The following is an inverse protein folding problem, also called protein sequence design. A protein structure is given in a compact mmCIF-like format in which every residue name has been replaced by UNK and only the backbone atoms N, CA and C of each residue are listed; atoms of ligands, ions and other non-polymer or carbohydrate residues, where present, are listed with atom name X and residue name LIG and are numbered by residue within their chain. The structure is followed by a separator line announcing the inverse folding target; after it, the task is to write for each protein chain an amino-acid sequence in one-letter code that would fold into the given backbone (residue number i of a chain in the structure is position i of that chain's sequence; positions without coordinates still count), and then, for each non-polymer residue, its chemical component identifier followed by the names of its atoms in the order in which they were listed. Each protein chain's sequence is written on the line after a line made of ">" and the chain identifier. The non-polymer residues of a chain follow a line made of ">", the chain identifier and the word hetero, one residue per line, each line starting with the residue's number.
data_IF_034351187286
#
_entry.id   IF_034351187286
#
_cell.length_a   1.000
_cell.length_b   1.000
_cell.length_c   1.000
_cell.angle_alpha   90.00
_cell.angle_beta   90.00
_cell.angle_gamma   90.00
#
_symmetry.space_group_name_H-M   'P 1'
#
loop_
_entity.id
_entity.type
_entity.pdbx_description
1 polymer ?
#
# COMPACT_ATOMS: atom_id res chain seq x y z
N UNK A 1 16.73 -6.04 -11.22
CA UNK A 1 15.77 -6.40 -11.35
C UNK A 1 14.84 -5.71 -10.38
N UNK A 2 13.98 -4.84 -10.51
CA UNK A 2 13.06 -4.29 -9.18
C UNK A 2 12.17 -4.70 -8.58
N UNK A 3 12.14 -4.13 -7.48
CA UNK A 3 11.21 -4.85 -6.95
C UNK A 3 9.54 -4.50 -6.95
N UNK A 4 8.88 -5.03 -6.94
CA UNK A 4 7.14 -5.05 -7.59
C UNK A 4 6.82 -4.39 -5.96
N UNK A 5 5.91 -3.44 -6.00
CA UNK A 5 5.09 -2.75 -5.33
C UNK A 5 3.38 -2.41 -6.09
N UNK A 6 3.00 -2.35 -5.41
CA UNK A 6 1.58 -2.30 -5.60
C UNK A 6 0.76 -0.81 -5.18
N UNK A 7 0.52 -0.05 -5.66
CA UNK A 7 0.20 1.11 -4.93
C UNK A 7 -1.38 1.33 -5.20
N UNK A 8 -2.50 1.46 -4.13
CA UNK A 8 -3.76 1.46 -4.11
C UNK A 8 -4.08 2.98 -3.70
N UNK A 9 -4.52 3.95 -4.54
CA UNK A 9 -4.93 5.55 -4.50
C UNK A 9 -6.00 5.85 -5.68
N UNK A 10 -6.99 6.56 -4.85
CA UNK A 10 -7.94 6.53 -5.86
C UNK A 10 -7.91 8.21 -6.71
N UNK A 11 -6.74 9.32 -6.06
CA UNK A 11 -6.62 9.95 -6.92
C UNK A 11 -5.59 9.78 -7.38
N UNK A 12 -5.91 10.26 -8.87
CA UNK A 12 -4.68 10.23 -10.04
C UNK A 12 -3.73 11.25 -10.06
N UNK A 13 -3.56 12.27 -9.30
CA UNK A 13 -2.56 12.82 -9.32
C UNK A 13 -1.67 12.50 -8.14
N UNK A 14 -2.16 12.42 -7.03
CA UNK A 14 -1.35 11.37 -6.45
C UNK A 14 -0.72 10.28 -6.30
N UNK A 15 -1.30 9.48 -7.21
CA UNK A 15 -0.82 8.17 -8.14
C UNK A 15 -0.08 7.90 -8.46
N UNK A 16 -0.19 9.02 -9.84
CA UNK A 16 1.07 9.28 -11.01
C UNK A 16 2.06 10.03 -10.50
N UNK A 17 2.32 10.74 -9.67
CA UNK A 17 3.48 11.51 -8.46
C UNK A 17 3.98 9.94 -7.75
N UNK A 18 3.74 9.37 -6.64
CA UNK A 18 3.84 8.27 -6.30
C UNK A 18 4.85 7.19 -7.15
N UNK A 19 4.08 6.71 -8.10
CA UNK A 19 4.53 6.02 -9.60
C UNK A 19 6.13 6.72 -9.87
N UNK A 20 5.68 7.69 -9.97
CA UNK A 20 7.27 8.22 -10.78
C UNK A 20 8.56 8.43 -9.66
N UNK A 21 8.13 8.80 -8.15
CA UNK A 21 8.89 8.61 -7.75
C UNK A 21 9.28 7.50 -7.27
N UNK A 22 8.70 6.64 -7.35
CA UNK A 22 9.35 4.91 -6.84
C UNK A 22 9.76 4.66 -8.25
N UNK A 23 9.22 4.99 -9.26
CA UNK A 23 10.06 4.32 -10.77
C UNK A 23 11.10 4.99 -10.33
N UNK A 24 12.11 6.14 -9.95
CA UNK A 24 12.83 6.89 -9.97
C UNK A 24 14.37 5.17 -8.72
N UNK A 25 13.41 5.01 -8.31
CA UNK A 25 14.19 4.05 -7.41
C UNK A 25 14.43 2.49 -8.16
N UNK A 26 13.73 2.54 -9.14
CA UNK A 26 14.14 1.14 -9.86
C UNK A 26 12.91 -0.12 -9.12
N UNK A 27 11.76 0.53 -8.88
CA UNK A 27 10.90 -0.39 -8.46
C UNK A 27 9.73 -0.02 -9.44
N UNK A 28 9.34 -1.52 -9.77
CA UNK A 28 8.22 -2.16 -10.24
C UNK A 28 6.79 -1.53 -9.63
N UNK A 29 6.40 -0.68 -10.28
CA UNK A 29 5.43 0.28 -9.93
C UNK A 29 3.79 -0.56 -10.43
N UNK A 30 2.68 -1.13 -9.82
CA UNK A 30 1.13 -1.28 -10.38
C UNK A 30 0.46 -0.61 -9.58
N UNK A 31 -0.18 0.38 -10.49
CA UNK A 31 -1.38 1.25 -9.29
C UNK A 31 -2.70 0.97 -9.60
N UNK A 32 -3.48 0.94 -8.80
CA UNK A 32 -5.44 0.28 -8.44
C UNK A 32 -5.59 1.69 -7.89
N UNK A 33 -7.22 1.68 -7.80
CA UNK A 33 -8.00 2.96 -7.31
C UNK A 33 -8.81 2.16 -6.70
N UNK A 34 -8.93 1.01 -6.11
CA UNK A 34 -9.48 0.41 -4.74
C UNK A 34 -9.15 -0.34 -4.55
N UNK A 35 -9.70 -1.25 -3.01
CA UNK A 35 -9.10 -2.16 -2.56
C UNK A 35 -9.77 -4.16 -3.39
N UNK A 36 -10.36 -3.61 -4.48
CA UNK A 36 -11.34 -4.96 -4.88
C UNK A 36 -9.80 -5.29 -5.62
N UNK A 37 -9.48 -4.03 -6.28
CA UNK A 37 -8.78 -4.34 -7.38
C UNK A 37 -6.93 -4.89 -6.72
N UNK A 38 -6.90 -4.03 -5.66
CA UNK A 38 -5.73 -4.74 -4.97
C UNK A 38 -5.57 -5.67 -4.50
N UNK A 39 -7.37 -7.03 -4.34
CA UNK A 39 -6.82 -8.23 -4.10
C UNK A 39 -6.53 -9.24 -5.33
N UNK A 40 -7.28 -8.27 -6.49
CA UNK A 40 -7.07 -9.43 -7.58
C UNK A 40 -6.27 -8.98 -8.20
N UNK A 41 -5.30 -7.91 -7.87
CA UNK A 41 -3.66 -8.01 -8.47
C UNK A 41 -2.68 -9.52 -7.58
N UNK A 42 -3.03 -9.01 -6.30
CA UNK A 42 -2.56 -9.83 -5.07
C UNK A 42 -2.78 -10.88 -5.61
N UNK A 43 -3.92 -11.65 -6.30
CA UNK A 43 -4.48 -13.03 -6.67
C UNK A 43 -3.65 -13.42 -7.98
N UNK A 44 -3.42 -12.76 -8.66
CA UNK A 44 -2.77 -12.76 -9.86
C UNK A 44 -1.01 -12.85 -10.22
N UNK A 45 -0.30 -11.54 -8.98
CA UNK A 45 1.20 -11.89 -9.18
C UNK A 45 1.86 -11.82 -7.84
N UNK A 46 2.86 -12.23 -7.57
CA UNK A 46 3.12 -11.64 -6.40
C UNK A 46 4.17 -10.32 -6.10
N UNK A 47 4.38 -9.52 -5.32
CA UNK A 47 4.18 -8.37 -4.74
C UNK A 47 5.35 -7.74 -3.71
N UNK A 48 5.90 -7.54 -3.82
CA UNK A 48 7.18 -7.08 -2.11
C UNK A 48 6.41 -6.08 -1.32
N UNK A 49 4.94 -5.24 -1.73
CA UNK A 49 5.18 -4.48 -0.94
C UNK A 49 3.49 -3.64 -1.31
N UNK A 50 2.39 -3.44 -0.56
CA UNK A 50 1.19 -2.72 -0.94
C UNK A 50 1.75 -1.22 -0.17
N UNK A 51 1.60 -0.10 -1.06
CA UNK A 51 0.79 1.40 -0.66
C UNK A 51 -0.90 0.99 -0.72
N UNK A 52 -0.89 1.84 0.63
CA UNK A 52 -2.74 1.62 0.46
C UNK A 52 -3.41 2.61 0.99
N UNK A 53 -3.80 3.08 0.39
CA UNK A 53 -4.92 4.84 0.79
C UNK A 53 -6.04 4.04 1.58
N UNK A 54 -5.92 4.23 2.88
CA UNK A 54 -7.11 4.04 3.95
C UNK A 54 -8.85 4.43 2.81
N UNK A 55 -8.87 5.68 2.77
CA UNK A 55 -10.22 6.32 1.82
C UNK A 55 -10.01 6.02 0.68
N UNK A 56 -10.90 4.87 -0.04
CA UNK A 56 -11.15 4.91 -1.67
C UNK A 56 -12.45 4.17 -1.53
N UNK A 57 -13.07 4.39 -2.61
CA UNK A 57 -13.91 3.84 -3.42
C UNK A 57 -14.49 2.08 -3.09
N UNK A 58 -15.43 1.44 -3.08
CA UNK A 58 -15.88 0.47 -3.30
C UNK A 58 -15.30 -0.60 -2.04
N UNK A 59 -14.26 -0.52 -1.83
CA UNK A 59 -13.46 -1.17 -0.68
C UNK A 59 -12.87 -0.35 -0.03
N UNK A 60 -12.36 -0.03 1.39
CA UNK A 60 -11.47 1.10 2.17
C UNK A 60 -10.45 0.26 2.59
N UNK A 61 -9.14 0.94 2.83
CA UNK A 61 -7.73 0.32 2.58
C UNK A 61 -7.80 -0.10 4.15
N UNK A 62 -8.65 -0.39 5.46
CA UNK A 62 -8.77 -0.84 6.78
C UNK A 62 -9.53 -2.83 6.03
N UNK A 63 -10.27 -2.29 5.25
CA UNK A 63 -10.79 -3.65 5.15
C UNK A 63 -10.20 -4.39 4.18
N UNK A 64 -9.68 -4.26 3.01
CA UNK A 64 -8.61 -4.11 2.07
C UNK A 64 -7.43 -5.44 3.12
N UNK A 65 -7.13 -4.42 3.91
CA UNK A 65 -6.13 -5.00 4.44
C UNK A 65 -6.07 -6.51 5.05
N UNK A 66 -7.12 -6.60 6.15
CA UNK A 66 -7.92 -7.44 6.59
C UNK A 66 -8.26 -8.52 5.70
N UNK A 67 -8.47 -8.25 4.88
CA UNK A 67 -9.15 -9.45 3.42
C UNK A 67 -7.76 -10.21 3.21
N UNK A 68 -6.63 -9.30 2.68
CA UNK A 68 -4.95 -9.82 2.44
C UNK A 68 -4.64 -10.89 3.18
N UNK A 69 -5.00 -10.22 4.76
CA UNK A 69 -4.68 -11.24 5.89
C UNK A 69 -5.43 -12.43 5.81
N UNK A 70 -6.56 -12.64 5.80
CA UNK A 70 -7.39 -13.62 6.00
C UNK A 70 -7.22 -14.56 4.63
N UNK A 71 -7.72 -13.81 3.33
CA UNK A 71 -8.15 -14.77 2.08
C UNK A 71 -6.38 -15.05 1.60
N UNK A 72 -5.27 -14.69 1.72
CA UNK A 72 -3.98 -15.09 1.57
C UNK A 72 -3.84 -15.08 -0.04
N UNK A 73 -4.86 -13.74 -0.78
CA UNK A 73 -4.79 -13.63 -2.14
C UNK A 73 -3.52 -14.29 -3.30
N UNK A 74 -3.57 -15.34 -3.77
CA UNK A 74 -2.35 -15.59 -4.69
C UNK A 74 -0.74 -16.18 -3.47
N UNK A 75 -0.95 -16.16 -1.95
CA UNK A 75 0.43 -16.70 -1.53
C UNK A 75 0.68 -15.08 -0.77
N UNK A 76 0.33 -13.87 -1.37
CA UNK A 76 0.73 -13.01 -0.57
C UNK A 76 0.28 -12.20 0.87
N UNK A 77 -0.42 -13.18 1.68
CA UNK A 77 -1.15 -12.97 2.93
C UNK A 77 0.44 -12.28 4.37
N UNK A 78 1.22 -12.57 4.15
CA UNK A 78 2.09 -12.00 4.79
C UNK A 78 3.01 -10.66 4.03
N UNK A 79 2.65 -9.84 3.43
CA UNK A 79 3.43 -8.77 2.28
C UNK A 79 3.07 -7.82 3.24
N UNK A 80 4.10 -6.77 3.34
CA UNK A 80 4.54 -5.81 4.48
C UNK A 80 2.89 -4.62 3.50
N UNK A 81 2.77 -3.99 4.43
CA UNK A 81 1.31 -2.89 3.83
C UNK A 81 1.40 -1.31 4.92
N UNK A 82 1.79 -0.55 3.70
CA UNK A 82 2.28 0.71 4.33
C UNK A 82 1.05 1.36 3.93
N UNK A 83 0.36 1.78 4.86
CA UNK A 83 -1.32 2.81 4.79
C UNK A 83 -0.98 4.22 4.54
N UNK A 84 -1.83 4.72 3.92
CA UNK A 84 -2.10 6.08 3.87
C UNK A 84 -2.88 6.88 4.01
N UNK A 85 -2.96 7.67 5.37
CA UNK A 85 -4.07 8.35 5.64
C UNK A 85 -4.06 9.81 5.69
N UNK A 86 -5.05 10.43 5.05
CA UNK A 86 -5.46 11.86 5.96
C UNK A 86 -6.03 12.07 6.73
N UNK A 87 -6.47 11.24 8.01
CA UNK A 87 -6.71 11.28 8.92
C UNK A 87 -6.73 10.59 9.90
N UNK A 88 -5.34 10.67 10.73
CA UNK A 88 -4.33 9.83 11.46
C UNK A 88 -5.02 10.12 12.85
N UNK A 89 -5.68 10.89 12.66
CA UNK A 89 -6.53 11.06 14.00
C UNK A 89 -7.49 10.06 14.28
N UNK A 90 -7.91 9.35 13.39
CA UNK A 90 -9.17 8.48 13.32
C UNK A 90 -8.80 7.29 13.78
N UNK A 91 -7.05 6.50 13.44
CA UNK A 91 -7.20 5.52 13.68
C UNK A 91 -5.34 5.58 14.74
N UNK A 92 -5.41 4.55 15.50
CA UNK A 92 -4.49 4.42 16.29
C UNK A 92 -3.66 3.63 16.07
N UNK A 93 -1.94 3.21 16.15
CA UNK A 93 -0.96 2.12 16.02
C UNK A 93 -1.97 0.82 16.50
N UNK A 94 -2.50 0.52 16.88
CA UNK A 94 -3.21 -0.42 17.36
C UNK A 94 -4.14 -1.31 16.20
N UNK A 95 -4.85 -0.06 15.97
CA UNK A 95 -6.12 0.16 14.96
C UNK A 95 -5.62 -0.47 13.41
N UNK A 96 -4.35 0.12 13.06
CA UNK A 96 -3.69 -0.57 12.12
C UNK A 96 -3.12 -1.63 11.92
N UNK A 97 -2.27 -2.06 13.52
CA UNK A 97 -2.16 -3.73 13.18
C UNK A 97 -2.88 -4.40 13.59
N UNK A 98 -4.12 -4.49 14.04
CA UNK A 98 -4.97 -5.42 13.94
C UNK A 98 -5.80 -5.52 12.73
N UNK A 99 -5.72 -4.17 11.80
CA UNK A 99 -5.60 -4.81 10.90
C UNK A 99 -5.12 -5.47 9.60
N UNK A 100 -3.53 -5.60 10.30
CA UNK A 100 -2.42 -6.73 9.56
C UNK A 100 -1.65 -5.51 8.67
N UNK A 101 -1.65 -4.00 9.11
CA UNK A 101 -0.78 -2.97 8.29
C UNK A 101 0.45 -2.91 9.25
N UNK A 102 1.18 -2.40 8.36
CA UNK A 102 3.04 -2.54 9.33
C UNK A 102 3.02 -1.93 9.61
N UNK A 103 2.91 -0.31 8.66
CA UNK A 103 3.34 1.30 9.10
C UNK A 103 1.74 1.87 8.30
N UNK A 104 1.97 2.95 8.40
CA UNK A 104 1.58 4.38 8.53
C UNK A 104 2.08 5.81 7.67
N UNK A 105 1.61 6.30 6.78
CA UNK A 105 2.27 7.47 6.38
C UNK A 105 0.89 8.62 6.61
N UNK A 106 1.25 9.72 6.93
CA UNK A 106 0.17 10.55 6.64
C UNK A 106 0.07 11.56 5.56
N UNK A 107 -1.15 12.23 5.89
CA UNK A 107 -1.33 12.70 4.50
C UNK A 107 -1.42 14.64 4.65
N UNK A 108 -0.38 15.55 4.02
CA UNK A 108 -0.20 15.43 3.01
C UNK A 108 1.40 14.50 2.70
N UNK A 109 1.88 13.72 2.14
CA UNK A 109 2.49 13.30 1.67
C UNK A 109 4.05 13.86 1.83
N UNK A 110 4.75 13.23 2.54
CA UNK A 110 6.46 13.37 2.57
C UNK A 110 6.81 12.61 1.56
N UNK A 111 7.31 12.84 0.66
CA UNK A 111 8.12 11.75 -0.73
C UNK A 111 9.29 10.81 -0.47
N UNK A 112 10.08 11.96 0.71
CA UNK A 112 11.20 11.45 1.41
C UNK A 112 11.46 10.72 2.41
N UNK A 113 9.93 10.56 3.02
CA UNK A 113 9.78 9.58 4.02
C UNK A 113 9.10 8.56 3.64
N UNK A 114 8.61 8.80 2.56
CA UNK A 114 7.98 7.37 2.14
C UNK A 114 8.99 6.79 1.16
N UNK A 115 10.12 7.05 0.45
CA UNK A 115 11.42 6.37 0.04
C UNK A 115 11.85 5.52 0.90
N UNK A 116 12.39 6.18 2.05
CA UNK A 116 13.13 5.89 2.97
C UNK A 116 12.40 4.49 4.02
N UNK A 117 11.07 4.54 3.91
CA UNK A 117 10.32 3.93 4.58
C UNK A 117 9.84 2.39 3.80
N UNK A 118 9.14 2.78 2.77
CA UNK A 118 9.40 1.32 1.49
C UNK A 118 10.98 0.70 1.57
N UNK A 119 11.89 1.52 0.94
CA UNK A 119 13.48 0.78 1.03
C UNK A 119 13.51 0.00 2.51
N UNK A 120 13.21 0.06 3.87
CA UNK A 120 13.53 -0.19 5.20
C UNK A 120 12.45 -1.35 5.43
N UNK A 121 11.22 -1.39 4.37
CA UNK A 121 11.07 -2.99 4.05
C UNK A 121 11.12 -4.04 2.82
N UNK A 122 11.42 -3.14 1.68
CA UNK A 122 11.62 -4.18 0.76
C UNK A 122 12.79 -4.68 0.14
N UNK A 123 14.20 -3.72 0.90
CA UNK A 123 15.58 -3.55 0.62
C UNK A 123 15.98 -4.41 2.21
N UNK A 124 17.16 -5.20 1.97
CA UNK A 124 17.77 -5.47 3.11
C UNK A 124 19.01 -5.15 3.39
#
# INVERSE_FOLDING_TARGET
>A
MGKKILVAEDSSVIQNLTKRILTVQNYEITSVKNGAQVLDKLGASPYDLVLLDIHMPIMDGMTCAKEIRSSDPGGNKDIPIIAITGNAKNYSMEDFKEAGINDYLPKPLNYDNMVELVKSYVEE
#
